data_IF_114931891516
#
_entry.id   IF_114931891516
#
_cell.length_a   1.000
_cell.length_b   1.000
_cell.length_c   1.000
_cell.angle_alpha   90.00
_cell.angle_beta   90.00
_cell.angle_gamma   90.00
#
_symmetry.space_group_name_H-M   'P 1'
#
loop_
_entity.id
_entity.type
_entity.pdbx_description
1 polymer ?
#
# COMPACT_ATOMS: atom_id res chain seq x y z
N UNK A 1 -14.46 -19.68 -10.21
CA UNK A 1 -14.59 -18.66 -9.04
C UNK A 1 -13.32 -18.00 -8.25
N UNK A 2 -13.97 -17.15 -7.65
CA UNK A 2 -12.85 -16.31 -6.90
C UNK A 2 -12.26 -16.44 -5.87
N UNK A 3 -11.20 -16.53 -5.82
CA UNK A 3 -10.16 -16.86 -5.04
C UNK A 3 -9.91 -15.69 -3.83
N UNK A 4 -10.37 -15.93 -2.67
CA UNK A 4 -10.46 -14.72 -1.55
C UNK A 4 -8.94 -14.63 -1.15
N UNK A 5 -8.67 -13.70 -0.93
CA UNK A 5 -7.55 -13.13 -0.38
C UNK A 5 -7.36 -13.69 1.33
N UNK A 6 -6.60 -14.35 1.84
CA UNK A 6 -6.58 -15.24 3.63
C UNK A 6 -6.06 -13.77 3.91
N UNK A 7 -5.23 -12.64 3.30
CA UNK A 7 -4.87 -12.36 4.38
C UNK A 7 -5.38 -11.22 4.72
N UNK A 8 -6.77 -10.61 4.80
CA UNK A 8 -7.48 -9.41 4.51
C UNK A 8 -7.57 -9.40 6.42
N UNK A 9 -7.69 -10.41 6.93
CA UNK A 9 -7.68 -10.51 8.61
C UNK A 9 -6.68 -9.75 9.13
N UNK A 10 -5.41 -9.49 8.35
CA UNK A 10 -4.23 -9.60 9.18
C UNK A 10 -4.50 -7.37 9.55
N UNK A 11 -5.37 -7.10 8.30
CA UNK A 11 -5.59 -5.55 8.08
C UNK A 11 -5.89 -4.88 9.88
N UNK A 12 -4.75 -3.68 9.83
CA UNK A 12 -4.86 -2.78 11.45
C UNK A 12 -4.71 -1.86 11.11
N UNK A 13 -4.80 -1.31 9.80
CA UNK A 13 -4.85 0.56 9.74
C UNK A 13 -5.82 0.46 8.23
N UNK A 14 -6.76 1.33 7.95
CA UNK A 14 -7.52 1.68 7.27
C UNK A 14 -7.04 2.87 6.69
N UNK A 15 -6.59 3.87 7.27
CA UNK A 15 -6.71 5.41 6.86
C UNK A 15 -5.49 5.69 7.43
N UNK A 16 -4.85 6.93 6.53
CA UNK A 16 -3.45 7.72 7.20
C UNK A 16 -3.90 9.24 7.04
N UNK A 17 -3.50 9.93 7.66
CA UNK A 17 -3.02 11.57 7.21
C UNK A 17 -1.61 12.11 6.71
N UNK A 18 -1.06 10.62 6.62
CA UNK A 18 0.21 11.29 5.75
C UNK A 18 -0.31 11.23 4.47
N UNK A 19 0.30 12.27 3.71
CA UNK A 19 -0.02 12.67 2.36
C UNK A 19 1.30 12.66 1.06
N UNK A 20 2.39 12.45 1.74
CA UNK A 20 3.97 11.86 1.68
C UNK A 20 4.68 11.16 1.28
N UNK A 21 4.97 10.23 0.47
CA UNK A 21 6.47 9.44 0.89
C UNK A 21 7.29 10.16 1.41
N UNK A 22 7.26 9.83 2.87
CA UNK A 22 8.44 10.59 3.42
C UNK A 22 10.28 9.53 3.36
N UNK A 23 9.86 8.66 2.83
CA UNK A 23 11.22 8.25 2.08
C UNK A 23 11.64 8.62 1.30
N UNK A 24 11.22 9.15 0.15
CA UNK A 24 11.48 10.13 -0.90
C UNK A 24 11.94 11.57 -0.55
N UNK A 25 10.76 12.06 0.17
CA UNK A 25 11.11 13.43 0.66
C UNK A 25 12.56 12.99 1.59
N UNK A 26 13.31 12.16 2.38
CA UNK A 26 14.77 12.04 2.87
C UNK A 26 15.59 12.43 1.83
N UNK A 27 15.22 11.45 0.55
CA UNK A 27 16.52 11.29 -0.22
C UNK A 27 16.64 12.62 -1.39
N UNK A 28 15.65 13.21 -1.46
CA UNK A 28 15.26 14.32 -2.07
C UNK A 28 14.81 14.22 -3.10
N UNK A 29 13.68 13.01 -3.07
CA UNK A 29 13.11 12.40 -4.58
C UNK A 29 11.96 12.85 -4.42
N UNK A 30 11.11 12.59 -5.55
CA UNK A 30 9.59 12.64 -5.56
C UNK A 30 9.09 11.41 -6.15
N UNK A 31 7.07 11.14 -6.14
CA UNK A 31 7.18 10.18 -6.30
C UNK A 31 5.48 10.31 -7.09
N UNK A 32 4.57 9.06 -7.64
CA UNK A 32 3.88 9.48 -8.32
C UNK A 32 2.41 9.53 -7.49
N UNK A 33 2.54 8.22 -6.90
CA UNK A 33 1.13 7.83 -6.26
C UNK A 33 1.41 7.20 -4.84
N UNK A 34 0.30 7.16 -3.92
CA UNK A 34 0.84 6.66 -2.44
C UNK A 34 0.26 5.54 -2.52
N UNK A 35 0.95 4.92 -1.69
CA UNK A 35 0.13 3.75 -0.97
C UNK A 35 0.60 3.41 0.45
N UNK A 36 -0.56 2.65 1.44
CA UNK A 36 -0.25 2.77 2.76
C UNK A 36 0.13 0.96 2.88
N UNK A 37 0.55 0.62 3.74
CA UNK A 37 0.40 -0.39 4.17
C UNK A 37 -0.93 -0.84 5.45
N UNK A 38 -1.16 -1.61 5.20
CA UNK A 38 -2.50 -1.68 6.08
C UNK A 38 -2.24 -2.61 7.50
N UNK A 39 -0.74 -3.17 7.58
CA UNK A 39 -0.58 -4.25 8.32
C UNK A 39 0.07 -3.07 9.71
N UNK A 40 1.11 -1.72 9.10
CA UNK A 40 1.57 -0.97 9.92
C UNK A 40 1.54 0.54 9.83
N UNK A 41 0.68 0.21 8.97
CA UNK A 41 0.59 2.44 8.25
C UNK A 41 1.38 2.84 7.55
N UNK A 42 2.75 2.36 7.30
CA UNK A 42 3.55 2.95 6.55
C UNK A 42 2.60 3.55 5.15
N UNK A 43 3.42 4.49 4.93
CA UNK A 43 3.01 5.21 3.29
C UNK A 43 4.10 5.30 2.78
N UNK A 44 4.36 4.20 1.47
CA UNK A 44 5.51 4.37 0.49
C UNK A 44 4.96 5.20 -0.73
N UNK A 45 5.66 5.24 -1.91
CA UNK A 45 5.34 5.14 -3.16
C UNK A 45 4.94 4.38 -4.10
N UNK A 46 4.23 4.40 -4.66
CA UNK A 46 3.68 2.79 -6.27
C UNK A 46 4.57 2.72 -6.96
N UNK A 47 4.32 1.54 -7.66
CA UNK A 47 5.56 0.99 -8.60
C UNK A 47 5.33 1.94 -9.96
N UNK A 48 4.85 2.85 -10.29
CA UNK A 48 5.01 3.70 -11.12
C UNK A 48 5.96 4.90 -10.72
N UNK A 49 6.20 5.22 -9.41
CA UNK A 49 7.18 6.04 -9.27
C UNK A 49 8.34 5.40 -9.50
N UNK A 50 9.75 6.42 -9.18
CA UNK A 50 10.90 6.23 -9.36
C UNK A 50 11.51 4.98 -8.43
N UNK A 51 11.21 5.32 -6.86
CA UNK A 51 11.82 4.61 -6.16
C UNK A 51 10.91 3.18 -5.71
N UNK A 52 9.56 2.77 -5.80
CA UNK A 52 8.83 2.06 -5.49
C UNK A 52 8.60 1.78 -4.08
N UNK A 53 8.97 2.93 -3.13
CA UNK A 53 9.00 2.43 -1.38
C UNK A 53 7.88 1.46 -1.05
N UNK A 54 6.54 1.60 -1.70
CA UNK A 54 5.94 0.41 -0.74
C UNK A 54 6.25 -1.18 -1.08
N UNK A 55 6.44 -1.08 -2.34
CA UNK A 55 7.30 -2.82 -3.01
C UNK A 55 8.18 -2.73 -2.07
N UNK A 56 8.90 -2.13 -1.72
CA UNK A 56 10.46 -1.83 -1.28
C UNK A 56 10.22 -2.63 0.65
N UNK A 57 8.95 -1.87 0.77
CA UNK A 57 8.60 -2.35 2.25
C UNK A 57 8.16 -3.37 2.30
N UNK A 58 6.89 -3.48 1.26
CA UNK A 58 6.45 -5.48 1.23
C UNK A 58 8.06 -6.47 1.49
N UNK A 59 8.93 -5.85 0.67
CA UNK A 59 9.93 -6.98 0.66
C UNK A 59 10.49 -6.94 1.52
N UNK A 60 10.64 -6.21 2.57
CA UNK A 60 11.47 -6.01 4.00
C UNK A 60 11.01 -6.28 4.95
N UNK A 61 9.35 -5.80 5.21
CA UNK A 61 8.69 -6.52 6.08
C UNK A 61 7.46 -7.94 6.19
N UNK A 62 7.75 -8.28 4.73
CA UNK A 62 6.43 -9.17 4.42
C UNK A 62 5.48 -8.90 4.54
N UNK A 63 4.72 -7.47 5.26
CA UNK A 63 3.37 -7.18 5.31
C UNK A 63 2.47 -7.25 3.82
N UNK A 64 1.49 -8.01 4.07
CA UNK A 64 1.12 -8.39 2.33
C UNK A 64 0.30 -7.38 1.98
N UNK A 65 -0.17 -6.64 2.58
CA UNK A 65 -1.60 -5.62 2.19
C UNK A 65 -1.03 -4.00 1.83
N UNK A 66 -1.59 -3.47 0.56
CA UNK A 66 -1.60 -1.95 0.93
C UNK A 66 -3.04 -1.76 0.03
N UNK A 67 -3.38 -0.60 0.26
CA UNK A 67 -4.18 0.17 -0.29
C UNK A 67 -3.89 1.37 -0.92
N UNK A 68 -4.20 1.98 -1.89
CA UNK A 68 -4.66 3.24 -2.50
C UNK A 68 -5.02 4.32 -1.71
N UNK A 69 -4.10 5.24 -0.73
CA UNK A 69 -4.62 6.67 -0.85
C UNK A 69 -4.74 7.94 -1.89
N UNK A 70 -4.99 7.77 -2.65
CA UNK A 70 -5.18 8.90 -3.92
C UNK A 70 -6.49 8.72 -3.89
N UNK A 71 -7.15 10.18 -4.02
CA UNK A 71 -8.40 10.28 -3.54
C UNK A 71 -9.24 9.49 -4.57
N UNK A 72 -10.33 8.91 -4.31
CA UNK A 72 -11.61 8.22 -5.21
C UNK A 72 -10.90 7.11 -5.44
N UNK A 73 -9.86 6.43 -4.40
CA UNK A 73 -9.51 4.71 -4.95
C UNK A 73 -9.72 4.39 -3.40
N UNK A 74 -10.07 3.47 -3.72
CA UNK A 74 -10.05 2.50 -1.88
C UNK A 74 -9.57 1.28 -2.24
N UNK A 75 -8.98 1.24 -3.42
CA UNK A 75 -8.47 -0.47 -3.33
C UNK A 75 -7.69 -1.44 -2.43
N UNK A 76 -7.72 -2.23 -2.43
CA UNK A 76 -6.49 -3.32 -1.56
C UNK A 76 -5.82 -4.23 -2.71
N UNK A 77 -4.32 -4.04 -2.64
CA UNK A 77 -3.74 -4.93 -3.17
C UNK A 77 -3.28 -5.72 -1.97
N UNK A 78 -3.04 -7.37 -2.47
CA UNK A 78 -2.30 -8.09 -1.90
C UNK A 78 -0.95 -8.65 -2.20
N UNK A 79 0.26 -8.34 -1.79
CA UNK A 79 1.27 -8.70 -2.58
C UNK A 79 1.93 -10.31 -2.69
N UNK A 80 0.89 -10.96 -1.96
CA UNK A 80 1.63 -12.69 -1.78
C UNK A 80 0.37 -13.13 -2.88
N UNK A 81 -0.40 -12.95 -2.81
CA UNK A 81 -1.33 -13.29 -3.80
C UNK A 81 -1.36 -12.88 -5.16
N UNK A 82 -1.31 -11.32 -5.11
CA UNK A 82 -0.60 -11.06 -6.96
C UNK A 82 -1.97 -10.53 -7.49
N UNK A 83 -3.09 -9.90 -6.22
CA UNK A 83 -4.38 -9.74 -6.65
C UNK A 83 -4.71 -8.70 -6.11
N UNK A 84 -5.97 -7.78 -6.87
CA UNK A 84 -6.63 -6.87 -5.77
C UNK A 84 -7.98 -7.64 -5.27
N UNK A 85 -7.55 -7.34 -3.84
CA UNK A 85 -8.40 -8.16 -2.50
C UNK A 85 -9.74 -7.30 -1.93
N UNK A 86 -10.27 -6.28 -2.55
CA UNK A 86 -11.02 -5.90 -2.01
C UNK A 86 -11.32 -4.44 -2.12
N UNK A 87 -12.45 -4.11 -1.00
CA UNK A 87 -12.14 -1.96 -1.07
C UNK A 87 -11.88 -2.01 0.63
N UNK A 88 -11.65 -0.83 0.52
CA UNK A 88 -11.67 -0.43 2.02
C UNK A 88 -13.29 0.10 2.59
N UNK A 89 -14.10 0.23 2.95
CA UNK A 89 -15.29 0.45 3.26
C UNK A 89 -16.67 0.01 2.59
N UNK A 90 -16.12 -0.94 1.68
CA UNK A 90 -16.92 -1.63 1.28
C UNK A 90 -17.52 -2.86 1.90
#
# INVERSE_FOLDING_TARGET
MATKCTHLKEIKFTETDTQVCEECIRMGDTWVHLRMCLICGHVGCCDSSKNKHATKHFHRTKHPLIRSIEPGESWIWCYVDEMEAGEIGA
#
